data_IF_140899903626
#
_entry.id   IF_140899903626
#
_cell.length_a   1.000
_cell.length_b   1.000
_cell.length_c   1.000
_cell.angle_alpha   90.00
_cell.angle_beta   90.00
_cell.angle_gamma   90.00
#
_symmetry.space_group_name_H-M   'P 1'
#
loop_
_entity.id
_entity.type
_entity.pdbx_description
1 polymer ?
2 non-polymer ?
3 non-polymer ?
4 water ?
#
# COMPACT_ATOMS: atom_id res chain seq x y z
N UNK A 8 2.71 -2.59 27.52
CA UNK A 8 2.12 -1.30 27.05
C UNK A 8 1.11 -1.49 25.90
N UNK A 9 -0.17 -1.61 26.23
CA UNK A 9 -1.14 -2.02 25.22
C UNK A 9 -1.55 -0.92 24.23
N UNK A 10 -1.88 -1.36 23.02
CA UNK A 10 -2.31 -0.47 21.95
C UNK A 10 -3.80 -0.21 22.09
N UNK A 11 -4.55 -1.25 22.40
CA UNK A 11 -5.99 -1.14 22.54
C UNK A 11 -6.35 -1.42 23.98
N UNK A 12 -7.05 -0.48 24.62
CA UNK A 12 -7.50 -0.67 25.99
C UNK A 12 -8.71 -1.60 26.06
N UNK A 13 -8.94 -2.19 27.23
CA UNK A 13 -10.13 -3.00 27.43
C UNK A 13 -11.43 -2.25 27.09
N UNK A 14 -11.43 -0.93 27.22
CA UNK A 14 -12.64 -0.14 26.95
C UNK A 14 -12.82 0.16 25.47
N UNK A 15 -11.94 -0.39 24.63
CA UNK A 15 -12.06 -0.23 23.18
C UNK A 15 -11.35 0.98 22.62
N UNK A 16 -10.81 1.83 23.49
CA UNK A 16 -10.08 3.00 23.02
C UNK A 16 -8.59 2.67 22.79
N UNK A 17 -7.92 3.49 21.99
CA UNK A 17 -6.54 3.25 21.62
C UNK A 17 -5.59 4.23 22.31
N UNK A 18 -4.41 3.73 22.68
CA UNK A 18 -3.36 4.55 23.25
C UNK A 18 -2.45 5.06 22.15
N UNK A 19 -3.02 5.84 21.25
CA UNK A 19 -2.29 6.36 20.11
C UNK A 19 -2.40 7.88 20.05
N UNK A 20 -1.26 8.54 19.86
CA UNK A 20 -1.29 9.96 19.60
C UNK A 20 -0.87 10.28 18.17
N UNK A 21 -1.67 11.07 17.49
CA UNK A 21 -1.40 11.46 16.11
C UNK A 21 -0.65 12.79 16.08
N UNK A 22 0.67 12.73 15.92
CA UNK A 22 1.53 13.91 16.10
C UNK A 22 1.98 14.59 14.82
N UNK A 23 2.21 15.90 14.90
CA UNK A 23 2.64 16.69 13.75
C UNK A 23 1.63 16.67 12.62
N UNK A 24 0.35 16.85 12.97
CA UNK A 24 -0.74 16.80 11.99
C UNK A 24 -1.48 18.14 11.92
N UNK A 27 -1.34 20.21 8.69
CA UNK A 27 -1.47 19.46 7.44
C UNK A 27 -2.92 19.18 7.08
N UNK A 28 -3.27 19.34 5.81
CA UNK A 28 -4.62 19.01 5.33
C UNK A 28 -4.89 17.51 5.53
N UNK A 29 -5.99 17.20 6.20
CA UNK A 29 -6.33 15.81 6.53
C UNK A 29 -6.36 14.92 5.30
N UNK A 30 -6.89 15.44 4.20
CA UNK A 30 -7.10 14.64 3.01
C UNK A 30 -5.82 14.35 2.23
N UNK A 31 -4.69 14.86 2.71
CA UNK A 31 -3.39 14.54 2.12
C UNK A 31 -2.66 13.47 2.94
N UNK A 32 -3.31 12.98 3.98
CA UNK A 32 -2.70 11.95 4.81
C UNK A 32 -3.52 10.66 4.74
N UNK A 33 -4.18 10.45 3.60
CA UNK A 33 -4.91 9.21 3.38
C UNK A 33 -4.04 8.16 2.67
N UNK A 34 -3.41 8.54 1.55
CA UNK A 34 -2.47 7.67 0.82
C UNK A 34 -1.11 8.33 0.66
N UNK A 35 -0.04 7.54 0.79
CA UNK A 35 1.30 8.03 0.48
C UNK A 35 1.33 8.52 -0.96
N UNK A 36 2.13 9.57 -1.23
CA UNK A 36 2.26 10.11 -2.58
C UNK A 36 2.89 9.08 -3.51
N UNK A 37 3.75 8.24 -2.95
CA UNK A 37 4.45 7.25 -3.74
C UNK A 37 4.21 5.81 -3.26
N UNK A 38 4.52 4.86 -4.14
CA UNK A 38 4.53 3.46 -3.79
C UNK A 38 5.98 2.99 -3.92
N UNK A 39 6.32 1.87 -3.30
CA UNK A 39 7.70 1.36 -3.36
C UNK A 39 7.74 -0.13 -3.67
N UNK A 40 8.88 -0.58 -4.19
CA UNK A 40 9.10 -2.00 -4.38
C UNK A 40 10.41 -2.38 -3.70
N UNK A 41 10.35 -3.38 -2.82
CA UNK A 41 11.55 -3.91 -2.19
C UNK A 41 11.23 -5.26 -1.55
N UNK A 42 12.26 -5.92 -1.02
CA UNK A 42 12.15 -7.28 -0.54
C UNK A 42 11.63 -7.32 0.89
N UNK A 43 10.75 -8.29 1.17
CA UNK A 43 10.34 -8.58 2.53
C UNK A 43 10.34 -10.08 2.70
N UNK A 44 11.12 -10.55 3.66
CA UNK A 44 11.23 -11.98 3.93
C UNK A 44 11.31 -12.81 2.65
N UNK A 45 12.18 -12.38 1.74
CA UNK A 45 12.46 -13.16 0.53
C UNK A 45 11.50 -12.98 -0.63
N UNK A 46 10.47 -12.16 -0.46
CA UNK A 46 9.51 -11.91 -1.53
C UNK A 46 9.58 -10.45 -1.93
N UNK A 47 9.50 -10.21 -3.23
CA UNK A 47 9.49 -8.86 -3.74
C UNK A 47 8.07 -8.32 -3.58
N UNK A 48 7.93 -7.16 -2.94
CA UNK A 48 6.61 -6.58 -2.67
C UNK A 48 6.46 -5.14 -3.16
N UNK A 49 5.26 -4.84 -3.66
CA UNK A 49 4.85 -3.49 -3.98
C UNK A 49 4.04 -2.97 -2.78
N UNK A 50 4.41 -1.80 -2.26
CA UNK A 50 3.86 -1.30 -0.99
C UNK A 50 3.43 0.16 -1.10
N UNK A 51 2.36 0.50 -0.39
CA UNK A 51 1.95 1.90 -0.27
C UNK A 51 1.38 2.08 1.13
N UNK A 52 1.30 3.32 1.59
CA UNK A 52 0.89 3.56 2.97
C UNK A 52 -0.48 4.18 2.99
N UNK A 53 -1.28 3.79 3.97
CA UNK A 53 -2.61 4.34 4.13
C UNK A 53 -2.81 4.87 5.56
N UNK A 54 -3.60 5.92 5.70
CA UNK A 54 -3.83 6.56 7.00
C UNK A 54 -5.31 6.70 7.34
N UNK A 55 -5.61 6.85 8.62
CA UNK A 55 -6.99 7.01 9.09
C UNK A 55 -7.45 8.43 8.82
N UNK A 56 -8.75 8.70 8.97
CA UNK A 56 -9.22 10.08 8.88
C UNK A 56 -8.92 10.80 10.19
N UNK A 57 -8.42 12.02 10.10
CA UNK A 57 -8.13 12.79 11.31
C UNK A 57 -9.41 13.34 11.94
N UNK A 58 -9.44 13.33 13.27
CA UNK A 58 -10.59 13.79 14.04
C UNK A 58 -11.83 12.91 13.89
N UNK A 59 -11.68 11.81 13.15
CA UNK A 59 -12.76 10.84 13.00
C UNK A 59 -12.24 9.47 12.56
N UNK A 60 -12.36 8.49 13.44
CA UNK A 60 -11.90 7.14 13.17
C UNK A 60 -12.76 6.44 12.12
N UNK A 61 -12.09 5.79 11.17
CA UNK A 61 -12.76 5.00 10.13
C UNK A 61 -12.95 3.56 10.59
N UNK A 62 -14.13 3.03 10.33
CA UNK A 62 -14.52 1.72 10.84
C UNK A 62 -14.95 0.83 9.66
N UNK A 63 -14.93 -0.49 9.86
CA UNK A 63 -15.24 -1.46 8.80
C UNK A 63 -14.38 -1.22 7.55
N UNK A 64 -13.12 -0.87 7.77
CA UNK A 64 -12.25 -0.40 6.70
C UNK A 64 -11.73 -1.56 5.84
N UNK A 65 -11.67 -1.32 4.53
CA UNK A 65 -11.07 -2.28 3.62
C UNK A 65 -10.33 -1.57 2.48
N UNK A 66 -9.28 -2.22 1.99
CA UNK A 66 -8.44 -1.66 0.94
C UNK A 66 -8.52 -2.57 -0.31
N UNK A 67 -8.71 -1.97 -1.48
CA UNK A 67 -8.54 -2.70 -2.73
C UNK A 67 -7.67 -1.91 -3.70
N UNK A 68 -7.17 -2.58 -4.74
CA UNK A 68 -6.26 -1.96 -5.71
C UNK A 68 -6.47 -2.57 -7.08
N UNK A 69 -6.47 -1.71 -8.11
CA UNK A 69 -6.68 -2.12 -9.50
C UNK A 69 -5.51 -1.63 -10.34
N UNK A 70 -5.01 -2.51 -11.21
CA UNK A 70 -4.05 -2.12 -12.22
C UNK A 70 -4.82 -1.68 -13.46
N UNK A 71 -4.55 -0.46 -13.92
CA UNK A 71 -5.13 0.02 -15.16
C UNK A 71 -4.02 0.06 -16.19
N UNK A 72 -4.21 -0.66 -17.30
CA UNK A 72 -3.13 -0.80 -18.28
C UNK A 72 -3.70 -1.35 -19.57
N UNK A 73 -3.49 -0.61 -20.65
CA UNK A 73 -3.96 -1.04 -21.95
C UNK A 73 -3.30 -2.36 -22.31
N UNK A 74 -4.04 -3.21 -23.00
CA UNK A 74 -3.50 -4.47 -23.43
C UNK A 74 -4.14 -4.91 -24.73
N UNK A 75 -3.48 -5.83 -25.41
CA UNK A 75 -4.01 -6.42 -26.62
C UNK A 75 -4.02 -7.92 -26.41
N UNK A 76 -5.15 -8.55 -26.72
CA UNK A 76 -5.22 -10.00 -26.59
C UNK A 76 -4.44 -10.65 -27.74
N UNK A 77 -4.08 -11.92 -27.58
CA UNK A 77 -3.38 -12.63 -28.65
C UNK A 77 -4.22 -12.69 -29.94
N UNK A 78 -5.54 -12.51 -29.83
CA UNK A 78 -6.40 -12.47 -31.02
C UNK A 78 -6.47 -11.08 -31.63
N UNK A 79 -5.76 -10.13 -31.02
CA UNK A 79 -5.64 -8.80 -31.59
C UNK A 79 -6.64 -7.76 -31.09
N UNK A 80 -7.46 -8.11 -30.10
CA UNK A 80 -8.37 -7.13 -29.50
C UNK A 80 -7.62 -6.17 -28.58
N UNK A 81 -7.71 -4.88 -28.90
CA UNK A 81 -7.12 -3.83 -28.06
C UNK A 81 -8.11 -3.43 -26.98
N UNK A 82 -7.68 -3.50 -25.72
CA UNK A 82 -8.54 -3.11 -24.61
C UNK A 82 -7.93 -1.91 -23.89
N UNK A 83 -8.48 -0.71 -24.13
CA UNK A 83 -7.88 0.48 -23.53
C UNK A 83 -8.06 0.48 -22.01
N UNK A 84 -6.98 0.74 -21.28
CA UNK A 84 -7.05 0.86 -19.83
C UNK A 84 -7.78 -0.32 -19.20
N UNK A 85 -7.45 -1.53 -19.64
CA UNK A 85 -7.97 -2.77 -19.05
C UNK A 85 -7.73 -2.75 -17.54
N UNK A 86 -8.74 -3.17 -16.78
CA UNK A 86 -8.68 -3.18 -15.32
C UNK A 86 -8.55 -4.57 -14.77
N UNK A 87 -7.63 -4.76 -13.83
CA UNK A 87 -7.53 -6.05 -13.15
C UNK A 87 -7.16 -5.87 -11.68
N UNK A 88 -7.66 -6.77 -10.85
CA UNK A 88 -7.52 -6.61 -9.42
C UNK A 88 -6.11 -6.97 -9.00
N UNK A 89 -5.52 -6.16 -8.12
CA UNK A 89 -4.23 -6.42 -7.52
C UNK A 89 -4.43 -6.96 -6.10
N UNK A 90 -3.87 -8.13 -5.81
CA UNK A 90 -4.01 -8.77 -4.50
C UNK A 90 -3.35 -8.00 -3.35
N UNK A 91 -4.17 -7.45 -2.46
CA UNK A 91 -3.70 -6.83 -1.22
C UNK A 91 -4.40 -7.42 0.02
N UNK A 92 -4.76 -8.70 -0.05
CA UNK A 92 -5.23 -9.43 1.13
C UNK A 92 -6.59 -10.11 1.08
N UNK A 93 -7.28 -9.98 -0.05
CA UNK A 93 -8.61 -10.56 -0.25
C UNK A 93 -8.75 -12.04 0.17
N UNK A 94 -7.73 -12.85 -0.12
CA UNK A 94 -7.83 -14.30 0.13
C UNK A 94 -7.74 -14.66 1.61
N UNK A 95 -7.08 -13.80 2.38
CA UNK A 95 -6.86 -14.10 3.80
C UNK A 95 -7.66 -13.21 4.74
N UNK A 96 -8.30 -12.17 4.22
CA UNK A 96 -8.97 -11.20 5.10
C UNK A 96 -8.04 -10.08 5.55
N UNK A 97 -6.81 -10.07 5.04
CA UNK A 97 -5.87 -9.03 5.40
C UNK A 97 -6.15 -7.70 4.72
N UNK A 98 -7.10 -7.68 3.80
CA UNK A 98 -7.54 -6.43 3.21
C UNK A 98 -8.59 -5.72 4.07
N UNK A 99 -9.04 -6.38 5.15
CA UNK A 99 -9.91 -5.76 6.14
C UNK A 99 -9.03 -5.14 7.22
N UNK A 100 -8.98 -3.81 7.25
CA UNK A 100 -7.95 -3.13 8.04
C UNK A 100 -8.43 -2.75 9.42
N UNK A 101 -7.54 -2.84 10.40
CA UNK A 101 -7.73 -2.13 11.66
C UNK A 101 -6.86 -0.89 11.56
N UNK A 102 -7.47 0.23 11.19
CA UNK A 102 -6.71 1.41 10.74
C UNK A 102 -6.75 2.52 11.78
N UNK A 103 -5.74 2.57 12.64
CA UNK A 103 -5.65 3.63 13.63
C UNK A 103 -4.40 4.42 13.29
N UNK A 104 -3.24 3.82 13.51
CA UNK A 104 -2.00 4.38 13.00
C UNK A 104 -1.77 3.92 11.56
N UNK A 105 -0.96 4.67 10.80
CA UNK A 105 -0.83 4.39 9.37
C UNK A 105 -0.30 2.98 9.10
N UNK A 106 -0.77 2.37 8.02
CA UNK A 106 -0.41 0.99 7.70
C UNK A 106 0.28 0.93 6.34
N UNK A 107 1.31 0.10 6.24
CA UNK A 107 1.89 -0.23 4.94
C UNK A 107 1.13 -1.41 4.31
N UNK A 108 0.44 -1.15 3.21
CA UNK A 108 -0.26 -2.21 2.50
C UNK A 108 0.76 -2.87 1.57
N UNK A 109 0.81 -4.20 1.55
CA UNK A 109 1.81 -4.91 0.78
C UNK A 109 1.17 -5.85 -0.25
N UNK A 110 1.61 -5.75 -1.50
CA UNK A 110 1.19 -6.68 -2.54
C UNK A 110 2.40 -7.55 -2.86
N UNK A 111 2.31 -8.85 -2.60
CA UNK A 111 3.41 -9.74 -2.92
C UNK A 111 3.44 -9.99 -4.41
N UNK A 112 4.60 -9.74 -5.02
CA UNK A 112 4.75 -9.97 -6.44
C UNK A 112 5.08 -11.44 -6.70
N UNK A 113 4.04 -12.23 -6.91
CA UNK A 113 4.21 -13.65 -7.19
C UNK A 113 3.73 -13.95 -8.60
N UNK A 114 3.58 -15.24 -8.90
CA UNK A 114 3.26 -15.66 -10.24
C UNK A 114 1.91 -15.13 -10.71
N UNK A 115 1.01 -14.84 -9.77
CA UNK A 115 -0.28 -14.27 -10.14
C UNK A 115 -0.30 -12.73 -10.18
N UNK A 116 0.81 -12.08 -9.86
CA UNK A 116 0.83 -10.62 -9.87
C UNK A 116 1.11 -10.10 -11.27
N UNK A 117 0.43 -9.02 -11.66
CA UNK A 117 0.76 -8.45 -12.97
C UNK A 117 2.19 -7.87 -13.04
N UNK A 118 2.88 -7.76 -11.91
CA UNK A 118 4.27 -7.28 -11.89
C UNK A 118 5.33 -8.39 -11.95
N UNK A 119 4.89 -9.63 -12.06
CA UNK A 119 5.76 -10.82 -11.94
C UNK A 119 7.00 -10.76 -12.85
N UNK A 120 6.81 -10.27 -14.07
CA UNK A 120 7.87 -10.29 -15.08
C UNK A 120 8.60 -8.96 -15.26
N UNK A 121 8.29 -7.97 -14.42
CA UNK A 121 8.83 -6.61 -14.58
C UNK A 121 10.06 -6.38 -13.70
N UNK A 122 11.19 -6.05 -14.34
CA UNK A 122 12.44 -5.80 -13.63
C UNK A 122 12.62 -4.30 -13.37
N UNK A 123 13.61 -3.95 -12.56
CA UNK A 123 13.91 -2.54 -12.31
C UNK A 123 14.12 -1.75 -13.61
N UNK A 124 14.82 -2.34 -14.58
CA UNK A 124 15.11 -1.63 -15.83
C UNK A 124 13.87 -1.48 -16.70
N UNK A 125 12.95 -2.44 -16.61
CA UNK A 125 11.75 -2.44 -17.44
C UNK A 125 10.67 -1.49 -16.92
N UNK A 126 10.56 -1.38 -15.60
CA UNK A 126 9.48 -0.62 -14.97
C UNK A 126 9.18 0.76 -15.59
N UNK A 127 10.20 1.63 -15.70
CA UNK A 127 9.91 2.95 -16.24
C UNK A 127 9.43 2.94 -17.70
N UNK A 128 9.62 1.83 -18.41
CA UNK A 128 9.09 1.72 -19.77
C UNK A 128 7.60 1.35 -19.80
N UNK A 129 7.05 0.93 -18.66
CA UNK A 129 5.65 0.50 -18.63
C UNK A 129 4.70 1.67 -18.55
N UNK A 130 3.58 1.55 -19.26
CA UNK A 130 2.52 2.53 -19.21
C UNK A 130 1.41 1.99 -18.33
N UNK A 131 1.44 2.31 -17.04
CA UNK A 131 0.48 1.72 -16.12
C UNK A 131 0.08 2.65 -14.98
N UNK A 132 -0.97 2.28 -14.27
CA UNK A 132 -1.48 3.10 -13.18
C UNK A 132 -2.17 2.17 -12.19
N UNK A 133 -1.79 2.27 -10.93
CA UNK A 133 -2.41 1.52 -9.85
C UNK A 133 -3.37 2.44 -9.12
N UNK A 134 -4.65 2.10 -9.16
CA UNK A 134 -5.68 2.84 -8.45
C UNK A 134 -5.89 2.17 -7.11
N UNK A 135 -5.83 2.95 -6.03
CA UNK A 135 -6.05 2.42 -4.70
C UNK A 135 -7.33 2.99 -4.12
N UNK A 136 -8.11 2.12 -3.46
CA UNK A 136 -9.43 2.48 -3.00
C UNK A 136 -9.63 2.02 -1.58
N UNK A 137 -9.89 2.99 -0.71
CA UNK A 137 -10.13 2.72 0.68
C UNK A 137 -11.60 2.98 0.94
N UNK A 138 -12.27 1.98 1.50
CA UNK A 138 -13.70 2.07 1.79
C UNK A 138 -13.93 1.79 3.25
N UNK A 139 -14.97 2.40 3.81
CA UNK A 139 -15.28 2.16 5.21
C UNK A 139 -16.46 2.97 5.70
N UNK A 140 -16.46 3.25 7.00
CA UNK A 140 -17.54 4.02 7.60
C UNK A 140 -17.01 4.91 8.72
N UNK A 141 -17.48 6.15 8.74
CA UNK A 141 -17.13 7.06 9.82
C UNK A 141 -17.77 6.49 11.09
N UNK A 142 -16.96 6.37 12.14
CA UNK A 142 -17.40 5.73 13.38
C UNK A 142 -18.57 6.47 14.03
N UNK A 143 -18.38 7.76 14.27
CA UNK A 143 -19.36 8.55 15.02
C UNK A 143 -20.69 8.75 14.27
N UNK A 144 -20.68 8.53 12.96
CA UNK A 144 -21.83 8.88 12.12
C UNK A 144 -22.52 7.68 11.48
N UNK A 145 -21.82 6.55 11.42
CA UNK A 145 -22.32 5.40 10.69
C UNK A 145 -22.51 5.76 9.22
N UNK A 146 -21.87 6.84 8.80
CA UNK A 146 -21.93 7.26 7.40
C UNK A 146 -20.77 6.62 6.61
N UNK A 147 -21.11 6.01 5.47
CA UNK A 147 -20.11 5.38 4.62
C UNK A 147 -19.21 6.40 3.94
N UNK A 148 -18.01 5.96 3.54
CA UNK A 148 -17.07 6.82 2.83
C UNK A 148 -16.13 5.99 1.95
N UNK A 149 -15.62 6.63 0.90
CA UNK A 149 -14.61 6.04 0.02
C UNK A 149 -13.55 7.11 -0.20
N UNK A 150 -12.31 6.68 -0.35
CA UNK A 150 -11.24 7.57 -0.75
C UNK A 150 -10.40 6.85 -1.80
N UNK A 151 -9.91 7.59 -2.79
CA UNK A 151 -9.19 6.98 -3.90
C UNK A 151 -7.97 7.80 -4.25
N UNK A 152 -6.96 7.13 -4.81
CA UNK A 152 -5.80 7.82 -5.34
C UNK A 152 -5.18 6.86 -6.33
N UNK A 153 -4.02 7.22 -6.88
CA UNK A 153 -3.36 6.36 -7.83
C UNK A 153 -1.86 6.58 -7.92
N UNK A 154 -1.17 5.56 -8.42
CA UNK A 154 0.26 5.63 -8.64
C UNK A 154 0.54 5.32 -10.11
N UNK A 155 0.99 6.33 -10.85
CA UNK A 155 1.44 6.10 -12.22
C UNK A 155 2.86 5.56 -12.16
N UNK A 156 3.38 5.13 -13.30
CA UNK A 156 4.69 4.48 -13.38
C UNK A 156 5.80 5.20 -12.62
N UNK A 157 5.91 6.51 -12.80
CA UNK A 157 7.01 7.30 -12.21
C UNK A 157 6.87 7.50 -10.70
N UNK A 158 5.69 7.16 -10.17
CA UNK A 158 5.43 7.30 -8.74
C UNK A 158 5.65 6.00 -7.98
N UNK A 159 6.20 5.01 -8.68
CA UNK A 159 6.54 3.72 -8.07
C UNK A 159 8.06 3.62 -7.98
N UNK A 160 8.58 3.56 -6.76
CA UNK A 160 10.02 3.67 -6.53
C UNK A 160 10.64 2.32 -6.25
N UNK A 161 11.44 1.81 -7.19
CA UNK A 161 12.09 0.50 -7.02
C UNK A 161 13.30 0.61 -6.11
N UNK A 162 13.36 -0.25 -5.09
CA UNK A 162 14.50 -0.28 -4.18
C UNK A 162 14.39 0.65 -2.98
N UNK A 163 13.15 0.84 -2.50
CA UNK A 163 12.85 1.77 -1.41
C UNK A 163 11.90 1.13 -0.41
N UNK A 164 11.98 1.59 0.84
CA UNK A 164 11.01 1.22 1.88
C UNK A 164 10.41 2.50 2.42
N UNK A 165 9.29 2.38 3.13
CA UNK A 165 8.74 3.50 3.87
C UNK A 165 9.47 3.74 5.20
N UNK A 166 9.68 5.02 5.51
CA UNK A 166 10.22 5.43 6.80
C UNK A 166 9.17 5.16 7.86
N UNK A 167 9.53 4.44 8.94
CA UNK A 167 8.52 4.12 9.94
C UNK A 167 8.01 5.40 10.63
N UNK A 168 6.79 5.37 11.17
CA UNK A 168 6.19 6.58 11.76
C UNK A 168 5.83 6.37 13.21
N UNK A 169 5.85 5.12 13.65
CA UNK A 169 5.32 4.76 14.95
C UNK A 169 6.42 4.49 15.97
N UNK A 170 6.29 5.11 17.13
CA UNK A 170 7.17 4.83 18.26
C UNK A 170 6.36 4.79 19.55
N UNK A 171 6.99 4.32 20.62
CA UNK A 171 6.35 4.29 21.93
C UNK A 171 6.97 5.35 22.83
N UNK A 172 6.15 6.28 23.32
CA UNK A 172 6.63 7.37 24.16
C UNK A 172 5.70 7.64 25.34
N UNK A 173 6.13 7.22 26.53
CA UNK A 173 5.42 7.54 27.77
C UNK A 173 3.97 7.08 27.77
N UNK A 174 3.74 5.82 27.43
CA UNK A 174 2.40 5.27 27.46
C UNK A 174 1.59 5.47 26.19
N UNK A 175 2.04 6.37 25.31
CA UNK A 175 1.37 6.61 24.03
C UNK A 175 2.16 6.05 22.86
N UNK A 176 1.48 5.36 21.95
CA UNK A 176 2.10 5.08 20.68
C UNK A 176 1.99 6.33 19.84
N UNK A 177 3.14 6.85 19.44
CA UNK A 177 3.22 8.13 18.77
C UNK A 177 3.36 7.97 17.27
N UNK A 178 2.47 8.62 16.52
CA UNK A 178 2.60 8.68 15.08
C UNK A 178 3.18 10.02 14.63
N UNK A 179 4.34 9.97 13.98
CA UNK A 179 4.94 11.16 13.39
C UNK A 179 4.53 11.33 11.93
N UNK A 180 3.50 12.12 11.68
CA UNK A 180 3.00 12.29 10.33
C UNK A 180 3.94 13.07 9.41
N UNK A 181 5.02 13.60 9.98
CA UNK A 181 6.08 14.19 9.18
C UNK A 181 6.77 13.13 8.33
N UNK A 182 6.64 11.88 8.74
CA UNK A 182 7.29 10.78 8.03
C UNK A 182 6.30 9.96 7.19
N UNK A 183 5.04 10.36 7.18
CA UNK A 183 3.99 9.60 6.48
C UNK A 183 4.39 9.26 5.06
N UNK A 184 4.88 10.26 4.34
CA UNK A 184 5.20 10.13 2.93
C UNK A 184 6.65 9.76 2.62
N UNK A 185 7.52 9.77 3.63
CA UNK A 185 8.95 9.61 3.35
C UNK A 185 9.38 8.16 3.16
N UNK A 186 10.34 8.00 2.25
CA UNK A 186 10.87 6.71 1.90
C UNK A 186 12.39 6.80 1.96
N UNK A 187 13.06 5.66 2.03
CA UNK A 187 14.52 5.64 1.96
C UNK A 187 14.97 4.47 1.13
N UNK A 188 16.15 4.61 0.55
CA UNK A 188 16.70 3.59 -0.33
C UNK A 188 17.30 2.44 0.45
N UNK A 189 17.16 1.23 -0.07
CA UNK A 189 17.72 0.06 0.57
C UNK A 189 18.21 -0.90 -0.49
N UNK A 190 19.26 -1.64 -0.17
CA UNK A 190 19.81 -2.63 -1.07
C UNK A 190 18.72 -3.57 -1.59
N UNK A 191 18.48 -3.56 -2.89
CA UNK A 191 17.43 -4.38 -3.48
C UNK A 191 17.89 -5.00 -4.81
N UNK A 192 17.54 -6.27 -5.07
CA UNK A 192 17.82 -6.84 -6.39
C UNK A 192 17.12 -6.03 -7.48
N UNK A 193 17.66 -6.07 -8.71
CA UNK A 193 17.05 -5.38 -9.84
C UNK A 193 16.36 -6.35 -10.79
N UNK A 194 16.47 -7.64 -10.50
CA UNK A 194 15.79 -8.66 -11.28
C UNK A 194 14.28 -8.57 -11.09
N UNK A 195 13.52 -9.08 -12.05
CA UNK A 195 12.08 -9.28 -11.86
C UNK A 195 11.84 -10.37 -10.82
N UNK A 196 10.69 -10.32 -10.14
CA UNK A 196 10.34 -11.36 -9.18
C UNK A 196 10.44 -12.75 -9.82
N UNK A 197 9.99 -12.88 -11.07
CA UNK A 197 10.05 -14.16 -11.75
C UNK A 197 11.47 -14.73 -11.79
N UNK A 198 12.44 -13.91 -12.19
CA UNK A 198 13.81 -14.38 -12.34
C UNK A 198 14.47 -14.59 -10.98
N UNK A 199 14.12 -13.75 -10.01
CA UNK A 199 14.56 -13.97 -8.62
C UNK A 199 14.12 -15.33 -8.12
N UNK A 200 12.87 -15.69 -8.38
CA UNK A 200 12.36 -16.98 -7.93
C UNK A 200 13.09 -18.12 -8.64
N UNK A 201 13.21 -18.02 -9.96
CA UNK A 201 13.88 -19.07 -10.74
C UNK A 201 15.29 -19.32 -10.21
N UNK A 202 16.01 -18.24 -9.90
CA UNK A 202 17.35 -18.35 -9.35
C UNK A 202 17.34 -18.98 -7.95
N UNK A 203 16.39 -18.61 -7.10
CA UNK A 203 16.29 -19.25 -5.78
C UNK A 203 16.01 -20.74 -5.93
N UNK A 204 15.15 -21.08 -6.88
CA UNK A 204 14.79 -22.47 -7.13
C UNK A 204 15.96 -23.33 -7.60
N UNK A 205 16.95 -22.72 -8.25
CA UNK A 205 18.20 -23.42 -8.57
C UNK A 205 18.99 -23.65 -7.30
N UNK A 206 18.85 -24.83 -6.70
CA UNK A 206 19.45 -25.09 -5.39
C UNK A 206 18.58 -24.50 -4.28
X LIG B 1 -10.46 4.21 17.46
X LIG B 1 -9.58 2.96 17.37
X LIG B 1 -9.63 5.37 17.42
X LIG B 1 -9.13 2.44 19.05
X LIG C 1 -11.46 8.12 3.78
X LIG C 1 -12.23 7.21 4.73
X LIG C 1 -10.15 8.36 4.31
X LIG C 1 -13.22 6.01 3.78
X LIG D 1 -15.36 -14.04 0.34
#
# INVERSE_FOLDING_TARGET
>A
GSHMRKIQRYVRKDGKCNVHHGNVREKRAETLVFSTHAVISMRDGKLCLMFRVGDLRNSHIVRASIRAKLIKSKQTSEGEFIPLNQTDINVGYYTGDDRLFLVSPLIISHEINQQSPFWEISKAQLPKEELEIVVILEGMVEATGMTCQARSSYITSEILWGYRFTPVLTLEDGFYEVDYNSFHETYETSTPSLSAKELAELANRAEL
>B hetero
1 BME C1 C2 O1 S2
>C hetero
1 BME C1 C2 O1 S2
>D hetero
1 MG MG
#
